data_IF_229892084238
#
_entry.id   IF_229892084238
#
_cell.length_a   1.000
_cell.length_b   1.000
_cell.length_c   1.000
_cell.angle_alpha   90.00
_cell.angle_beta   90.00
_cell.angle_gamma   90.00
#
_symmetry.space_group_name_H-M   'P 1'
#
loop_
_entity.id
_entity.type
_entity.pdbx_description
1 polymer ?
#
# COMPACT_ATOMS: atom_id res chain seq x y z
N UNK A 1 -32.23 -53.77 -5.23
CA UNK A 1 -32.43 -53.18 -6.77
C UNK A 1 -31.54 -51.91 -6.63
N UNK A 2 -30.35 -51.72 -7.73
CA UNK A 2 -29.27 -50.48 -7.46
C UNK A 2 -27.95 -50.81 -8.05
N UNK A 3 -27.51 -51.60 -8.85
CA UNK A 3 -26.34 -52.10 -9.35
C UNK A 3 -25.88 -50.71 -9.41
N UNK A 4 -24.43 -50.29 -9.73
CA UNK A 4 -23.51 -49.41 -10.40
C UNK A 4 -22.08 -49.25 -9.97
N UNK A 5 -21.57 -50.16 -11.00
CA UNK A 5 -20.12 -50.83 -10.93
C UNK A 5 -18.75 -49.78 -11.77
N UNK A 6 -18.08 -49.55 -10.82
CA UNK A 6 -16.56 -49.56 -11.85
C UNK A 6 -16.33 -49.05 -13.40
N UNK A 7 -16.13 -47.70 -14.02
CA UNK A 7 -14.59 -47.19 -13.81
C UNK A 7 -14.48 -45.84 -14.60
N UNK A 8 -13.55 -45.62 -14.56
CA UNK A 8 -12.79 -44.23 -14.48
C UNK A 8 -13.24 -43.21 -15.60
N UNK A 9 -13.00 -41.56 -15.26
CA UNK A 9 -13.07 -40.47 -16.12
C UNK A 9 -11.56 -39.86 -15.54
N UNK A 10 -10.54 -39.94 -16.15
CA UNK A 10 -9.32 -39.37 -16.23
C UNK A 10 -9.87 -38.51 -17.33
N UNK A 11 -10.04 -36.96 -17.29
CA UNK A 11 -10.33 -35.69 -18.07
C UNK A 11 -9.42 -34.56 -17.00
N UNK A 12 -7.83 -34.26 -17.01
CA UNK A 12 -7.34 -32.85 -17.23
C UNK A 12 -7.26 -32.91 -18.30
N UNK A 13 -6.94 -31.43 -19.06
CA UNK A 13 -5.97 -30.81 -17.82
C UNK A 13 -6.99 -29.04 -18.08
N UNK A 14 -7.11 -28.40 -16.63
CA UNK A 14 -6.67 -26.98 -17.20
C UNK A 14 -6.38 -26.30 -15.85
N UNK A 15 -4.53 -25.77 -15.75
CA UNK A 15 -3.80 -25.08 -15.36
C UNK A 15 -4.50 -23.65 -15.30
N UNK A 16 -5.60 -23.32 -14.42
CA UNK A 16 -5.29 -21.81 -13.33
C UNK A 16 -4.75 -21.72 -12.35
N UNK A 17 -3.75 -22.11 -12.12
CA UNK A 17 -3.49 -21.07 -10.82
C UNK A 17 -4.12 -19.26 -10.95
N UNK A 18 -4.93 -19.15 -10.69
CA UNK A 18 -5.84 -18.00 -10.27
C UNK A 18 -4.63 -16.78 -9.05
N UNK A 19 -3.40 -16.44 -9.40
CA UNK A 19 -2.76 -15.74 -9.27
C UNK A 19 -3.07 -14.52 -8.82
N UNK A 20 -2.95 -14.30 -7.51
CA UNK A 20 -3.06 -13.01 -7.54
C UNK A 20 -2.52 -11.78 -8.20
N UNK A 21 -4.07 -11.47 -9.12
CA UNK A 21 -3.77 -10.11 -9.19
C UNK A 21 -4.56 -9.11 -8.58
N UNK A 22 -4.18 -9.01 -7.23
CA UNK A 22 -4.33 -7.54 -6.79
C UNK A 22 -3.97 -6.71 -7.50
N UNK A 23 -4.77 -5.59 -8.25
CA UNK A 23 -4.13 -4.46 -9.39
C UNK A 23 -3.32 -3.57 -8.63
N UNK A 24 -1.91 -3.65 -8.23
CA UNK A 24 -1.35 -2.84 -7.97
C UNK A 24 -1.73 -1.55 -8.51
N UNK A 25 -2.76 -0.99 -8.38
CA UNK A 25 -2.17 0.66 -8.92
C UNK A 25 -1.25 1.09 -8.28
N UNK A 26 -0.05 1.61 -8.87
CA UNK A 26 0.90 1.22 -8.39
C UNK A 26 1.69 2.33 -7.45
N UNK A 27 1.57 2.18 -5.94
CA UNK A 27 1.37 3.00 -5.10
C UNK A 27 2.83 3.69 -5.43
N UNK A 28 2.48 5.09 -5.92
CA UNK A 28 3.54 5.96 -6.32
C UNK A 28 4.57 6.25 -4.67
N UNK A 29 5.65 5.88 -4.62
CA UNK A 29 6.62 5.67 -3.48
C UNK A 29 7.19 7.11 -3.57
N UNK A 30 7.45 7.64 -2.35
CA UNK A 30 8.37 9.05 -2.29
C UNK A 30 9.27 8.64 -1.50
N UNK A 31 10.94 9.09 -1.93
CA UNK A 31 11.71 8.60 -1.28
C UNK A 31 12.00 10.21 -0.31
N UNK A 32 11.61 9.82 1.34
CA UNK A 32 11.60 10.84 1.85
C UNK A 32 13.00 11.49 2.74
N UNK A 33 13.56 12.32 2.24
CA UNK A 33 15.07 13.07 3.59
C UNK A 33 14.48 12.95 5.04
N UNK A 34 13.27 13.98 5.17
CA UNK A 34 12.58 14.46 6.44
C UNK A 34 11.61 14.51 6.62
N UNK A 35 10.76 14.69 7.80
CA UNK A 35 9.32 15.05 7.60
C UNK A 35 9.02 15.98 8.99
N UNK A 36 8.29 16.88 9.21
CA UNK A 36 8.02 17.65 10.32
C UNK A 36 5.62 17.64 10.58
N UNK A 37 5.22 17.88 11.51
CA UNK A 37 3.85 18.01 11.24
C UNK A 37 4.12 19.26 12.53
N UNK A 38 2.76 20.18 12.17
CA UNK A 38 2.37 21.13 12.98
C UNK A 38 0.95 21.19 13.19
N UNK A 39 0.27 22.07 14.12
CA UNK A 39 -0.86 22.38 14.42
C UNK A 39 -1.10 23.80 13.40
N UNK A 40 -1.83 24.47 12.74
CA UNK A 40 -1.93 25.08 12.27
C UNK A 40 -3.32 26.15 12.83
N UNK A 41 -2.72 27.00 13.57
CA UNK A 41 -4.60 27.36 14.20
C UNK A 41 -4.98 28.12 13.23
N UNK A 42 -4.31 29.13 12.36
CA UNK A 42 -5.38 29.70 11.44
C UNK A 42 -5.77 29.16 10.55
N UNK A 43 -5.92 27.68 9.86
CA UNK A 43 -6.87 26.29 8.79
C UNK A 43 -7.42 25.99 10.20
N UNK A 44 -6.96 25.24 11.64
CA UNK A 44 -7.43 24.49 12.20
C UNK A 44 -7.18 22.94 12.19
N UNK A 45 -6.27 22.70 10.93
CA UNK A 45 -5.63 21.72 10.63
C UNK A 45 -4.10 21.47 10.92
N UNK A 46 -4.05 20.35 11.05
CA UNK A 46 -2.27 19.42 11.29
C UNK A 46 -1.62 19.53 9.61
N UNK A 47 -0.97 20.47 9.61
CA UNK A 47 0.06 20.25 8.12
C UNK A 47 1.12 19.39 8.73
N UNK A 48 1.49 18.47 7.66
CA UNK A 48 2.54 17.71 7.46
C UNK A 48 3.64 18.15 6.20
N UNK A 49 4.72 18.53 6.85
CA UNK A 49 5.80 18.98 5.58
C UNK A 49 6.39 17.85 5.05
N UNK A 50 6.92 17.48 4.12
CA UNK A 50 7.26 16.05 3.65
C UNK A 50 8.42 16.55 2.69
N UNK A 51 9.79 16.59 3.32
CA UNK A 51 11.31 17.11 2.57
C UNK A 51 11.46 16.17 1.61
N UNK A 52 11.62 16.11 0.18
CA UNK A 52 11.77 14.66 -0.63
C UNK A 52 13.38 15.07 -0.42
N UNK A 53 13.91 13.75 -0.94
CA UNK A 53 15.17 13.56 -1.48
C UNK A 53 15.68 14.25 -3.31
N UNK A 54 14.70 14.62 -3.73
CA UNK A 54 15.13 15.32 -4.97
C UNK A 54 14.56 16.80 -4.75
N UNK A 55 14.90 17.39 -3.51
CA UNK A 55 14.56 18.70 -3.39
C UNK A 55 13.07 19.43 -3.17
N UNK A 56 12.11 19.14 -3.40
CA UNK A 56 10.82 19.76 -3.60
C UNK A 56 9.91 19.09 -1.97
N UNK A 57 9.36 19.98 -1.74
CA UNK A 57 8.34 19.66 -0.18
C UNK A 57 7.42 19.53 -0.74
N UNK A 58 6.53 18.71 0.22
CA UNK A 58 5.40 18.49 -0.32
C UNK A 58 4.31 18.80 1.12
N UNK A 59 3.20 19.65 0.92
CA UNK A 59 2.64 19.89 2.33
C UNK A 59 1.02 18.90 1.95
N UNK A 60 0.85 18.38 3.13
CA UNK A 60 -0.52 17.46 3.50
C UNK A 60 -1.24 18.22 4.19
N UNK A 61 -2.33 18.69 4.24
CA UNK A 61 -3.06 19.45 5.27
C UNK A 61 -4.44 18.12 5.85
N UNK A 62 -4.23 17.83 7.01
CA UNK A 62 -5.37 16.89 7.34
C UNK A 62 -5.54 17.21 8.40
N UNK A 63 -6.91 16.34 9.33
CA UNK A 63 -6.65 15.86 10.56
C UNK A 63 -6.79 15.22 11.68
N UNK A 64 -6.64 15.74 12.75
CA UNK A 64 -5.86 15.45 14.45
C UNK A 64 -5.77 13.74 14.07
N UNK A 65 -7.30 13.00 13.90
CA UNK A 65 -7.12 11.73 13.33
C UNK A 65 -6.10 11.25 12.12
N UNK A 66 -6.29 11.46 11.32
CA UNK A 66 -5.55 11.41 9.87
C UNK A 66 -3.98 11.70 10.57
N UNK A 67 -3.58 13.04 11.07
CA UNK A 67 -2.36 12.49 11.64
C UNK A 67 -2.11 11.13 12.86
N UNK A 68 -2.64 11.38 13.50
CA UNK A 68 -2.93 10.09 14.58
C UNK A 68 -2.88 9.12 14.00
N UNK A 69 -3.77 8.72 12.87
CA UNK A 69 -3.44 7.44 11.68
C UNK A 69 -2.15 7.06 11.25
N UNK A 70 -1.35 8.42 10.49
CA UNK A 70 -0.20 8.32 9.89
C UNK A 70 0.99 8.12 10.93
N UNK A 71 0.71 8.57 11.84
CA UNK A 71 2.01 8.36 12.96
C UNK A 71 2.07 6.64 13.66
N UNK A 72 0.71 6.29 13.31
CA UNK A 72 1.17 4.48 13.60
C UNK A 72 1.49 3.84 12.22
N UNK A 73 1.51 4.23 11.18
CA UNK A 73 2.17 3.93 9.92
C UNK A 73 3.77 3.81 10.24
N UNK A 74 3.90 5.26 10.24
CA UNK A 74 5.17 5.59 10.07
C UNK A 74 5.86 5.44 11.53
N UNK A 75 5.83 4.39 12.07
CA UNK A 75 6.41 3.94 13.32
C UNK A 75 7.03 2.47 12.50
N UNK A 76 6.15 1.76 11.71
CA UNK A 76 6.68 1.04 10.83
C UNK A 76 6.88 0.99 9.48
N UNK A 77 7.78 1.48 9.03
CA UNK A 77 8.12 2.03 7.98
C UNK A 77 8.81 0.81 6.98
N UNK A 78 8.30 0.22 5.92
CA UNK A 78 8.41 -0.91 5.11
C UNK A 78 9.42 -0.52 4.34
N UNK A 79 10.30 -1.03 4.40
CA UNK A 79 11.73 -0.84 3.22
C UNK A 79 11.47 -1.28 1.78
N UNK A 80 10.86 -0.21 1.26
CA UNK A 80 11.07 -0.15 -0.23
C UNK A 80 12.72 -1.02 -1.15
N UNK A 81 12.50 -1.64 -1.85
CA UNK A 81 13.98 -2.49 -2.32
C UNK A 81 13.95 -1.09 -3.42
N UNK A 82 14.93 -0.72 -3.87
CA UNK A 82 15.49 -0.34 -4.87
C UNK A 82 15.44 -1.49 -6.22
N UNK A 83 14.64 -0.90 -6.87
CA UNK A 83 14.80 -1.15 -8.23
C UNK A 83 15.79 -0.74 -9.08
N UNK A 84 16.77 -1.23 -9.25
CA UNK A 84 17.86 -0.25 -10.32
C UNK A 84 16.80 -0.44 -11.60
N UNK A 85 16.50 0.83 -12.20
CA UNK A 85 16.12 0.74 -13.62
C UNK A 85 17.49 0.52 -14.51
#
# INVERSE_FOLDING_TARGET
>A
MGIQSKLPVSTTPNNLANGRQGHMAGKRAIAVKDWSCAMSDEIGRVVLAINSTEGETTYVLMTIFQAAKMAQELRSPKMVPRYDM
#
